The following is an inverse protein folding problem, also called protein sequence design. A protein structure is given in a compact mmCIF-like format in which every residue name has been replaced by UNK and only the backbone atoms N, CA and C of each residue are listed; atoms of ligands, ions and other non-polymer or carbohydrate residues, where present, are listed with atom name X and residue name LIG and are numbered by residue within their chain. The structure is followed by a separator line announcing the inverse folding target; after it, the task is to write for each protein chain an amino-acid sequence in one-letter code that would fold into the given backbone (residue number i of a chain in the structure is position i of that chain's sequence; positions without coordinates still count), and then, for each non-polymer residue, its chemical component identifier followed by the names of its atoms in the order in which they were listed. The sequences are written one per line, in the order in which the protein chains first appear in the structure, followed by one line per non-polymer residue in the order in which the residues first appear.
data_IF_544765107332
#
_entry.id   IF_544765107332
#
_cell.length_a   1.000
_cell.length_b   1.000
_cell.length_c   1.000
_cell.angle_alpha   90.00
_cell.angle_beta   90.00
_cell.angle_gamma   90.00
#
_symmetry.space_group_name_H-M   'P 1'
#
loop_
_entity.id
_entity.type
_entity.pdbx_description
1 polymer ?
#
# COMPACT_ATOMS: atom_id res chain seq x y z
N UNK A 1 0.09 3.61 -13.54
CA UNK A 1 0.84 4.22 -12.67
C UNK A 1 0.59 5.50 -12.11
N UNK A 2 0.15 6.42 -13.10
CA UNK A 2 -0.26 7.82 -13.04
C UNK A 2 -1.52 7.77 -12.35
N UNK A 3 -2.58 7.03 -12.56
CA UNK A 3 -3.72 7.11 -11.70
C UNK A 3 -3.33 6.99 -10.07
N UNK A 4 -2.48 6.08 -9.77
CA UNK A 4 -2.32 6.61 -8.07
C UNK A 4 -1.73 7.58 -7.59
N UNK A 5 -1.01 8.56 -8.31
CA UNK A 5 -1.06 9.97 -8.45
C UNK A 5 -2.02 10.75 -8.25
N UNK A 6 -2.92 11.11 -8.96
CA UNK A 6 -4.49 11.50 -8.61
C UNK A 6 -4.96 11.16 -7.48
N UNK A 7 -5.53 9.89 -7.17
CA UNK A 7 -6.09 8.97 -5.81
C UNK A 7 -6.26 10.13 -4.67
N UNK A 8 -5.13 10.09 -4.26
CA UNK A 8 -4.54 11.02 -2.72
C UNK A 8 -5.52 12.65 -2.93
N UNK A 9 -5.48 13.33 -4.31
CA UNK A 9 -6.19 14.62 -4.28
C UNK A 9 -7.82 14.04 -4.26
N UNK A 10 -7.91 13.44 -5.13
CA UNK A 10 -9.31 12.54 -4.37
C UNK A 10 -9.80 12.27 -3.25
N UNK A 11 -8.63 11.50 -2.57
CA UNK A 11 -9.33 10.88 -1.04
C UNK A 11 -8.61 12.46 -0.07
N UNK A 12 -8.75 13.47 -0.42
CA UNK A 12 -8.52 14.59 0.74
C UNK A 12 -9.29 14.57 1.99
N UNK A 13 -8.53 14.41 2.82
CA UNK A 13 -9.33 14.55 4.50
C UNK A 13 -10.06 13.12 4.82
N UNK A 14 -10.22 12.16 3.56
CA UNK A 14 -10.35 10.72 4.07
C UNK A 14 -9.28 10.01 5.48
N UNK A 15 -9.56 9.37 5.81
CA UNK A 15 -8.64 8.57 7.00
C UNK A 15 -7.69 7.83 5.89
N UNK A 16 -7.73 7.32 4.63
CA UNK A 16 -6.80 6.86 3.58
C UNK A 16 -6.39 7.40 2.80
N UNK A 17 -6.05 8.99 2.97
CA UNK A 17 -5.49 10.04 2.39
C UNK A 17 -3.99 9.64 2.49
N UNK A 18 -3.32 9.77 3.25
CA UNK A 18 -2.29 9.79 3.35
C UNK A 18 -1.26 7.79 2.98
N UNK A 19 -1.89 6.89 2.94
CA UNK A 19 -1.76 5.83 2.60
C UNK A 19 -1.59 6.00 1.15
N UNK A 20 -3.03 6.70 0.71
CA UNK A 20 -2.52 6.98 -1.05
C UNK A 20 -1.60 7.82 -1.28
N UNK A 21 -1.36 8.71 -1.03
CA UNK A 21 -0.40 10.03 -1.06
C UNK A 21 1.02 9.06 -0.65
N UNK A 22 1.52 8.38 -0.09
CA UNK A 22 2.59 7.67 -0.04
C UNK A 22 2.60 6.74 -1.18
N UNK A 23 1.37 5.86 -1.38
CA UNK A 23 1.62 4.81 -2.66
C UNK A 23 1.92 5.26 -3.88
N UNK A 24 0.96 6.68 -3.86
CA UNK A 24 1.09 7.42 -5.36
C UNK A 24 2.93 8.06 -5.73
N UNK A 25 2.88 8.33 -4.72
CA UNK A 25 4.33 8.56 -4.63
C UNK A 25 5.61 7.56 -4.36
N UNK A 26 5.37 6.53 -4.65
CA UNK A 26 6.24 5.40 -4.19
C UNK A 26 7.36 5.15 -5.45
N UNK A 27 6.18 5.50 -6.92
CA UNK A 27 7.14 4.85 -7.97
C UNK A 27 8.02 6.08 -8.63
N UNK A 28 7.60 8.00 -8.42
CA UNK A 28 8.19 8.62 -8.97
C UNK A 28 9.18 8.73 -7.76
N UNK A 29 9.31 8.94 -6.99
CA UNK A 29 10.51 8.57 -5.48
C UNK A 29 11.05 7.74 -6.06
N UNK A 30 11.11 6.28 -5.96
CA UNK A 30 11.78 5.34 -5.93
C UNK A 30 12.76 5.72 -7.54
N UNK A 31 12.36 5.78 -8.65
CA UNK A 31 12.72 6.53 -9.77
C UNK A 31 13.78 7.76 -9.79
N UNK A 32 13.20 8.87 -9.19
CA UNK A 32 14.25 9.98 -8.96
C UNK A 32 15.55 9.41 -8.08
N UNK A 33 15.39 8.91 -6.77
CA UNK A 33 16.30 8.37 -5.73
C UNK A 33 16.87 7.64 -6.25
N UNK A 34 16.51 6.70 -7.49
CA UNK A 34 17.87 5.66 -7.84
C UNK A 34 18.50 6.70 -9.21
N UNK A 35 18.13 7.44 -9.56
CA UNK A 35 18.75 8.46 -10.44
C UNK A 35 19.57 9.35 -9.94
N UNK A 36 19.23 9.96 -9.18
CA UNK A 36 20.15 11.09 -8.20
C UNK A 36 21.15 10.20 -7.32
N UNK A 37 21.07 9.27 -6.61
CA UNK A 37 21.62 9.03 -5.35
C UNK A 37 21.81 7.50 -5.42
N UNK A 38 21.56 6.67 -6.51
CA UNK A 38 21.96 5.14 -6.93
C UNK A 38 21.16 4.06 -5.87
N UNK A 39 20.23 4.83 -5.23
CA UNK A 39 19.71 3.87 -4.26
C UNK A 39 18.49 3.14 -5.00
N UNK A 40 18.52 1.72 -5.15
CA UNK A 40 18.06 0.05 -5.42
C UNK A 40 16.75 0.72 -5.02
N UNK A 41 15.62 1.01 -6.31
CA UNK A 41 14.10 1.40 -6.12
C UNK A 41 13.22 0.31 -5.15
N UNK A 42 13.79 -1.15 -5.66
CA UNK A 42 12.96 -1.85 -4.05
C UNK A 42 13.24 -1.14 -2.65
N UNK A 43 14.22 -0.53 -2.48
CA UNK A 43 14.24 0.19 -0.78
C UNK A 43 13.23 1.10 -0.69
N UNK A 44 13.34 2.02 -1.65
CA UNK A 44 12.30 2.90 -1.41
C UNK A 44 10.60 2.32 -1.90
N UNK A 45 10.95 1.52 -1.75
CA UNK A 45 9.46 0.80 -2.07
C UNK A 45 9.02 0.11 -0.68
N UNK A 46 9.88 -0.56 -0.22
CA UNK A 46 9.94 -0.89 1.22
C UNK A 46 9.68 0.30 2.26
N UNK A 47 10.39 1.25 1.79
CA UNK A 47 10.08 2.11 2.65
C UNK A 47 8.90 3.03 2.82
N UNK A 48 8.39 3.10 1.34
CA UNK A 48 6.84 3.46 1.02
C UNK A 48 5.90 2.55 2.06
N UNK A 49 6.30 1.34 1.93
CA UNK A 49 5.00 0.00 2.27
C UNK A 49 5.07 0.16 4.00
N UNK A 50 6.34 0.69 4.40
CA UNK A 50 6.15 0.50 5.80
C UNK A 50 5.96 1.60 6.44
N UNK A 51 5.65 3.12 5.55
CA UNK A 51 5.03 4.61 5.74
C UNK A 51 3.77 4.09 5.91
N UNK A 52 3.20 3.34 4.41
CA UNK A 52 1.44 3.13 3.98
C UNK A 52 1.21 2.03 5.66
N UNK A 53 1.73 1.17 6.04
CA UNK A 53 1.42 0.73 7.35
C UNK A 53 1.21 1.43 8.20
N UNK A 54 2.28 2.47 8.98
CA UNK A 54 1.93 3.28 9.88
C UNK A 54 1.26 4.38 9.78
N UNK A 55 0.89 4.73 8.13
CA UNK A 55 -0.50 5.76 8.13
C UNK A 55 -1.74 4.74 8.83
N UNK A 56 -1.35 3.76 8.46
CA UNK A 56 -2.99 3.15 8.47
C UNK A 56 -3.28 2.27 10.16
N UNK A 57 -2.23 2.13 10.87
CA UNK A 57 -2.04 2.14 12.43
C UNK A 57 -2.67 3.66 12.79
N UNK A 58 -2.65 4.51 12.26
CA UNK A 58 -2.63 5.59 12.74
C UNK A 58 -1.41 5.99 13.89
N UNK A 59 -0.28 5.61 14.00
CA UNK A 59 0.94 6.09 15.20
C UNK A 59 1.15 7.24 14.60
N UNK A 60 1.06 7.81 13.78
CA UNK A 60 1.78 9.44 13.26
C UNK A 60 0.50 10.20 14.18
N UNK A 61 -0.88 10.14 14.59
CA UNK A 61 -1.70 10.51 15.67
C UNK A 61 -1.14 10.98 16.86
N UNK A 62 -0.04 10.03 16.92
CA UNK A 62 1.00 10.06 18.30
C UNK A 62 2.20 10.47 18.04
N UNK A 63 2.21 11.71 17.90
CA UNK A 63 3.62 12.92 17.58
C UNK A 63 4.78 12.40 18.27
N UNK A 64 4.85 12.05 19.30
CA UNK A 64 5.71 10.99 20.55
C UNK A 64 6.36 9.87 19.58
N UNK A 65 6.26 9.73 18.68
CA UNK A 65 6.55 8.45 17.95
C UNK A 65 7.25 8.35 16.56
N UNK A 66 6.75 10.11 15.92
CA UNK A 66 7.18 10.62 15.18
C UNK A 66 8.50 10.52 14.22
N UNK A 67 9.56 10.95 15.29
CA UNK A 67 10.92 10.78 14.63
C UNK A 67 11.44 9.54 15.19
N UNK A 68 11.04 8.45 15.94
CA UNK A 68 11.51 6.95 16.21
C UNK A 68 11.21 6.36 14.56
N UNK A 69 10.20 6.79 14.07
CA UNK A 69 9.55 6.31 12.57
C UNK A 69 10.63 6.58 11.58
N UNK A 70 10.85 8.00 11.72
CA UNK A 70 11.77 8.50 10.60
C UNK A 70 13.00 7.86 11.12
N UNK A 71 13.49 7.98 12.16
CA UNK A 71 15.01 7.24 12.38
C UNK A 71 14.91 5.65 12.11
N UNK A 72 14.44 4.88 12.18
CA UNK A 72 13.74 3.61 11.60
C UNK A 72 13.56 3.33 10.43
N UNK A 73 13.01 4.68 9.83
CA UNK A 73 12.92 4.34 8.17
C UNK A 73 14.19 4.73 7.76
N UNK A 74 14.83 5.49 8.17
CA UNK A 74 16.56 5.70 7.96
C UNK A 74 17.37 4.63 8.40
N UNK A 75 17.45 4.05 9.55
CA UNK A 75 17.91 3.12 9.72
C UNK A 75 17.38 1.53 8.64
N UNK A 76 16.55 1.19 8.25
CA UNK A 76 15.58 0.64 7.91
C UNK A 76 16.66 0.55 6.11
N UNK A 77 16.59 1.93 5.37
CA UNK A 77 17.05 2.30 4.46
C UNK A 77 19.02 1.98 4.34
N UNK A 78 19.36 2.53 5.64
CA UNK A 78 20.85 2.43 5.63
C UNK A 78 21.28 0.70 5.72
N UNK A 79 20.00 0.11 6.21
CA UNK A 79 20.76 -1.26 6.76
C UNK A 79 20.44 -1.97 5.20
N UNK A 80 19.57 -1.68 4.93
CA UNK A 80 18.96 -2.30 3.24
C UNK A 80 20.25 -2.17 2.17
N UNK A 81 20.62 -0.57 2.17
CA UNK A 81 21.55 -0.37 1.57
C UNK A 81 23.54 -0.97 1.97
N UNK A 82 23.24 -1.51 2.94
CA UNK A 82 24.67 -2.27 3.19
C UNK A 82 24.81 -3.57 3.23
N UNK A 83 23.64 -3.86 3.11
CA UNK A 83 23.42 -5.60 3.56
C UNK A 83 22.39 -6.02 2.37
N UNK A 84 22.45 -5.95 1.31
CA UNK A 84 21.38 -6.23 -0.15
C UNK A 84 21.90 -7.61 0.37
N UNK A 85 20.79 -8.59 0.56
CA UNK A 85 20.49 -9.61 0.06
C UNK A 85 19.00 -9.58 0.07
N UNK A 86 18.91 -10.10 -1.82
CA UNK A 86 17.74 -9.98 -2.19
C UNK A 86 16.22 -10.29 -1.59
N UNK A 87 16.54 -11.70 -1.43
CA UNK A 87 15.67 -12.40 -0.63
C UNK A 87 15.12 -11.96 0.84
N UNK A 88 15.95 -11.19 1.44
CA UNK A 88 15.97 -10.92 3.15
C UNK A 88 14.86 -9.40 2.39
N UNK A 89 14.82 -8.76 1.32
CA UNK A 89 14.14 -7.48 0.97
C UNK A 89 13.17 -7.70 0.63
N UNK A 90 12.84 -8.25 -0.04
CA UNK A 90 11.28 -9.41 -0.84
C UNK A 90 10.73 -9.69 0.57
N UNK A 91 11.14 -10.66 0.87
CA UNK A 91 10.60 -11.43 2.40
C UNK A 91 9.83 -9.92 3.44
N UNK A 92 10.98 -9.00 3.63
CA UNK A 92 10.13 -7.77 4.66
C UNK A 92 9.34 -6.91 3.88
N UNK A 93 9.31 -6.70 2.70
CA UNK A 93 8.47 -6.09 1.55
C UNK A 93 6.60 -7.40 1.46
N UNK A 94 6.90 -8.83 1.50
CA UNK A 94 5.83 -9.59 1.55
C UNK A 94 5.17 -9.14 3.18
N UNK A 95 6.24 -9.49 3.85
CA UNK A 95 5.15 -9.54 5.41
C UNK A 95 4.91 -8.00 5.54
N UNK A 96 5.67 -6.82 5.27
CA UNK A 96 4.54 -5.02 5.23
C UNK A 96 3.49 -5.23 4.63
N UNK A 97 3.05 -5.97 3.22
CA UNK A 97 1.66 -5.98 2.81
C UNK A 97 0.88 -6.66 3.37
N UNK A 98 1.08 -8.56 4.31
CA UNK A 98 0.13 -9.33 4.58
C UNK A 98 -0.16 -8.34 6.00
N UNK A 99 0.73 -7.43 6.61
CA UNK A 99 0.19 -6.63 7.61
C UNK A 99 -0.84 -5.78 7.36
N UNK A 100 -0.27 -4.65 6.30
CA UNK A 100 -1.54 -4.57 6.01
C UNK A 100 -2.54 -4.87 5.66
N UNK A 101 -2.73 -5.97 4.98
CA UNK A 101 -4.37 -6.72 4.68
C UNK A 101 -4.82 -6.85 5.72
N UNK A 102 -3.64 -7.69 6.99
CA UNK A 102 -5.00 -7.73 8.13
C UNK A 102 -5.16 -6.56 9.00
N UNK A 103 -4.83 -5.35 8.85
CA UNK A 103 -5.02 -4.32 9.62
C UNK A 103 -6.22 -4.01 8.69
N UNK A 104 -6.58 -4.03 7.29
CA UNK A 104 -7.08 -3.39 6.49
C UNK A 104 -8.86 -4.58 6.27
N UNK A 105 -8.40 -5.45 6.88
CA UNK A 105 -9.13 -6.79 7.08
C UNK A 105 -9.92 -6.42 8.58
N UNK A 106 -8.94 -6.08 9.78
CA UNK A 106 -9.92 -5.92 10.68
C UNK A 106 -10.86 -4.20 11.04
N UNK A 107 -9.94 -3.26 10.04
CA UNK A 107 -10.85 -2.17 9.54
C UNK A 107 -12.17 -2.64 9.22
N UNK A 108 -12.49 -3.20 7.81
CA UNK A 108 -13.55 -3.27 7.34
C UNK A 108 -14.66 -4.50 8.55
N UNK A 109 -14.18 -5.61 9.21
CA UNK A 109 -14.47 -6.49 10.29
C UNK A 109 -15.29 -5.49 11.41
N UNK A 110 -14.71 -4.55 11.91
CA UNK A 110 -14.63 -2.93 12.63
C UNK A 110 -16.18 -1.97 12.33
N UNK A 111 -15.78 -1.86 10.99
CA UNK A 111 -16.85 -0.87 10.31
C UNK A 111 -17.95 -2.06 10.68
N UNK A 112 -17.88 -3.26 9.93
CA UNK A 112 -19.14 -3.93 9.58
C UNK A 112 -19.94 -4.31 10.87
N UNK A 113 -19.22 -4.78 12.22
CA UNK A 113 -19.80 -5.19 13.47
C UNK A 113 -19.71 -3.72 14.01
N UNK A 114 -19.50 -2.60 13.78
CA UNK A 114 -20.72 -1.04 14.76
C UNK A 114 -20.93 -0.61 13.53
N UNK A 115 -21.64 -0.66 12.25
CA UNK A 115 -22.68 0.00 11.35
C UNK A 115 -23.84 -0.73 10.38
N UNK A 116 -23.62 -2.44 10.64
CA UNK A 116 -23.94 -3.75 10.45
C UNK A 116 -24.28 -3.55 9.08
N UNK A 117 -23.40 -2.73 8.22
CA UNK A 117 -22.96 -2.62 6.74
C UNK A 117 -21.49 -3.25 6.23
N UNK A 118 -21.14 -3.27 5.08
CA UNK A 118 -20.53 -3.44 4.36
C UNK A 118 -19.87 -2.17 3.60
N UNK A 119 -18.53 -1.86 3.41
CA UNK A 119 -18.15 -0.65 2.71
C UNK A 119 -17.18 -1.30 1.61
N UNK A 120 -17.27 -1.28 0.44
CA UNK A 120 -17.32 -1.58 -0.69
C UNK A 120 -15.87 -1.01 -1.03
N UNK A 121 -15.57 -0.18 -0.48
CA UNK A 121 -14.25 1.03 -0.43
C UNK A 121 -13.12 -0.13 0.16
N UNK A 122 -13.31 -0.89 1.23
CA UNK A 122 -12.55 -1.39 2.22
C UNK A 122 -11.80 -2.86 1.25
N UNK A 123 -13.31 -2.97 0.99
CA UNK A 123 -13.35 -4.68 -0.20
C UNK A 123 -12.34 -3.89 -1.22
N UNK A 124 -12.69 -2.86 -1.88
CA UNK A 124 -11.64 -2.82 -2.83
C UNK A 124 -10.44 -2.56 -2.86
N UNK A 125 -10.12 -2.45 -1.34
CA UNK A 125 -8.82 -1.48 -0.82
C UNK A 125 -8.18 -3.05 -0.18
N UNK A 126 -8.47 -4.03 0.08
CA UNK A 126 -8.26 -5.29 0.84
C UNK A 126 -7.92 -6.17 -0.68
N UNK A 127 -8.34 -6.08 -1.74
CA UNK A 127 -8.58 -7.02 -2.99
C UNK A 127 -7.41 -6.32 -3.71
N UNK A 128 -7.29 -4.94 -3.67
CA UNK A 128 -6.13 -4.25 -4.25
C UNK A 128 -4.81 -5.01 -3.89
N UNK A 129 -4.94 -5.23 -2.72
CA UNK A 129 -3.72 -5.36 -1.63
C UNK A 129 -3.46 -6.98 -1.70
N UNK A 130 -4.94 -7.98 -1.90
CA UNK A 130 -4.47 -9.02 -2.13
C UNK A 130 -3.59 -9.41 -3.99
N UNK A 131 -3.90 -8.45 -4.61
CA UNK A 131 -3.28 -8.23 -5.67
C UNK A 131 -1.64 -8.20 -5.69
N UNK A 132 -1.49 -7.38 -5.20
CA UNK A 132 -0.08 -7.43 -4.62
C UNK A 132 0.73 -7.78 -3.92
N UNK A 133 -0.04 -8.30 -2.67
CA UNK A 133 1.13 -9.88 -2.29
C UNK A 133 0.43 -10.59 -3.55
N UNK A 134 0.12 -11.78 -4.14
CA UNK A 134 -0.37 -12.40 -5.15
C UNK A 134 1.09 -12.33 -6.43
N UNK A 135 1.51 -10.89 -6.97
CA UNK A 135 2.29 -10.61 -7.74
C UNK A 135 3.64 -10.79 -6.96
N UNK A 136 3.73 -10.67 -5.47
CA UNK A 136 5.53 -10.77 -4.90
C UNK A 136 5.28 -12.53 -4.96
N UNK A 137 4.22 -13.06 -4.84
CA UNK A 137 4.19 -14.54 -4.18
C UNK A 137 4.41 -14.64 -5.81
N UNK A 138 3.87 -15.06 -6.96
CA UNK A 138 4.23 -15.05 -8.13
C UNK A 138 5.69 -15.03 -8.56
N UNK A 139 6.65 -14.03 -8.08
CA UNK A 139 8.14 -13.57 -8.24
C UNK A 139 8.77 -14.31 -7.27
N UNK A 140 8.30 -15.32 -6.33
CA UNK A 140 9.11 -15.83 -5.54
C UNK A 140 8.64 -17.61 -5.98
N UNK A 141 7.93 -17.68 -6.60
CA UNK A 141 7.73 -19.05 -6.74
C UNK A 141 7.87 -19.30 -8.46
N UNK A 142 8.48 -18.49 -9.16
CA UNK A 142 9.09 -18.29 -10.25
C UNK A 142 8.24 -18.92 -11.87
N UNK A 143 6.86 -18.84 -11.56
CA UNK A 143 5.80 -18.99 -12.11
C UNK A 143 6.01 -18.92 -14.18
N UNK A 144 6.20 -19.96 -14.76
CA UNK A 144 6.41 -19.71 -16.07
C UNK A 144 5.61 -18.05 -17.16
N UNK A 145 5.06 -18.23 -16.58
CA UNK A 145 3.28 -16.71 -17.07
C UNK A 145 3.87 -15.65 -16.03
N UNK A 146 4.67 -15.51 -15.27
CA UNK A 146 5.19 -14.45 -14.77
C UNK A 146 4.63 -12.87 -14.99
N UNK A 147 5.09 -13.12 -16.46
CA UNK A 147 4.99 -11.84 -17.38
C UNK A 147 3.21 -11.56 -17.58
N UNK A 148 2.59 -12.35 -17.94
CA UNK A 148 0.86 -12.45 -18.12
C UNK A 148 0.38 -12.02 -17.19
N UNK A 149 0.76 -13.24 -15.96
CA UNK A 149 0.12 -12.30 -14.34
C UNK A 149 0.62 -11.04 -14.03
N UNK A 150 1.47 -10.22 -13.81
CA UNK A 150 2.12 -9.02 -13.96
C UNK A 150 0.98 -7.93 -14.97
N UNK A 151 0.62 -8.11 -16.20
CA UNK A 151 0.35 -7.42 -17.38
C UNK A 151 -1.55 -7.62 -16.88
N UNK A 152 -1.79 -9.05 -16.45
CA UNK A 152 -3.30 -9.39 -16.17
C UNK A 152 -3.61 -8.24 -14.16
N UNK A 153 -2.56 -8.57 -13.39
CA UNK A 153 -2.99 -7.58 -12.72
C UNK A 153 -2.73 -6.64 -12.30
N UNK A 154 -1.67 -5.92 -13.71
CA UNK A 154 -1.50 -4.50 -13.81
C UNK A 154 -2.61 -3.44 -14.34
N UNK A 155 -3.39 -4.59 -14.67
CA UNK A 155 -4.62 -4.07 -15.56
C UNK A 155 -6.18 -3.96 -14.18
N UNK A 156 -5.76 -4.92 -13.67
CA UNK A 156 -6.70 -5.06 -12.95
C UNK A 156 -6.72 -3.95 -12.03
N UNK A 157 -5.20 -3.60 -11.10
CA UNK A 157 -5.29 -2.43 -10.57
C UNK A 157 -5.32 -1.13 -11.18
N UNK A 158 -4.84 -1.15 -12.31
CA UNK A 158 -5.23 -0.04 -12.78
C UNK A 158 -7.52 0.38 -12.87
N UNK A 159 -8.35 -0.76 -13.25
CA UNK A 159 -9.77 -0.46 -12.67
C UNK A 159 -10.07 -0.21 -11.19
N UNK A 160 -8.94 -0.68 -10.19
CA UNK A 160 -9.76 -0.89 -9.00
C UNK A 160 -9.34 0.46 -8.49
N UNK A 161 -8.21 1.56 -9.47
CA UNK A 161 -6.93 2.60 -8.82
C UNK A 161 -8.57 3.72 -9.56
N UNK A 162 -9.50 3.42 -10.50
CA UNK A 162 -10.37 4.31 -11.30
C UNK A 162 -11.42 4.09 -9.86
N UNK A 163 -11.47 3.45 -9.45
CA UNK A 163 -12.87 3.25 -8.63
C UNK A 163 -12.48 4.38 -7.66
N UNK A 164 -11.25 3.94 -6.94
CA UNK A 164 -10.88 5.05 -5.83
C UNK A 164 -10.72 6.43 -6.21
N UNK A 165 -10.57 7.23 -7.59
CA UNK A 165 -10.89 8.01 -8.35
C UNK A 165 -12.58 8.83 -8.15
N UNK A 166 -13.39 7.03 -8.57
CA UNK A 166 -14.66 8.03 -8.34
C UNK A 166 -15.30 7.82 -7.49
N UNK A 167 -14.82 7.08 -6.52
CA UNK A 167 -15.52 6.53 -5.06
C UNK A 167 -14.67 7.53 -3.54
N UNK A 168 -15.03 7.78 -2.66
CA UNK A 168 -14.06 8.28 -1.67
C UNK A 168 -14.96 7.62 -0.56
N UNK A 169 -14.40 7.29 0.64
CA UNK A 169 -13.81 6.92 1.78
C UNK A 169 -15.26 6.42 2.24
N UNK A 170 -15.75 7.90 2.23
CA UNK A 170 -17.10 8.35 2.97
C UNK A 170 -18.51 8.14 2.00
N UNK A 171 -18.47 7.85 1.14
CA UNK A 171 -19.75 8.06 0.10
C UNK A 171 -20.72 6.63 0.26
N UNK A 172 -21.36 7.35 0.68
CA UNK A 172 -22.68 6.57 1.26
C UNK A 172 -23.29 5.39 0.29
N UNK A 173 -23.06 5.51 -0.92
CA UNK A 173 -23.59 4.97 -2.06
C UNK A 173 -22.80 3.68 -2.47
N UNK A 174 -21.42 3.24 -1.67
CA UNK A 174 -21.09 2.23 -1.51
C UNK A 174 -20.44 1.52 -0.45
N UNK A 175 -21.89 2.04 0.64
CA UNK A 175 -22.32 1.43 1.57
C UNK A 175 -23.91 0.33 1.49
N UNK A 176 -23.54 -1.27 1.73
CA UNK A 176 -24.32 -1.34 1.75
C UNK A 176 -25.24 -2.29 3.16
N UNK A 177 -26.06 -2.02 3.41
CA UNK A 177 -26.70 -2.73 4.56
C UNK A 177 -26.93 -4.01 4.70
N UNK A 178 -26.55 -4.72 5.98
CA UNK A 178 -26.40 -6.09 6.36
C UNK A 178 -28.28 -6.38 6.87
N UNK A 179 -29.30 -6.48 6.63
CA UNK A 179 -30.40 -7.12 7.30
C UNK A 179 -30.45 -8.14 7.62
#
# INVERSE_FOLDING_TARGET
MLIWLAIPFRQRKSFYFYFFLVLGLSDPAGYAFNYIFRIPVLIIYIVASVLSLVFLLQILTIKKYLPFIIAGGLMLIATCYLYIDHGAVEFVFLVTHILILIRLSYLLISFVAKNQAISLFNVALIFYEGIVISKFVNNFAQFADAIFFFIFSTGVQIVVGLFFLIFKEQDHRIVFQLK
#
